data_IF_604116533281
#
_entry.id   IF_604116533281
#
_cell.length_a   1.000
_cell.length_b   1.000
_cell.length_c   1.000
_cell.angle_alpha   90.00
_cell.angle_beta   90.00
_cell.angle_gamma   90.00
#
_symmetry.space_group_name_H-M   'P 1'
#
loop_
_entity.id
_entity.type
_entity.pdbx_description
1 polymer ?
#
# COMPACT_ATOMS: atom_id res chain seq x y z
N UNK A 1 -7.52 17.03 4.63
CA UNK A 1 -8.90 16.47 5.20
C UNK A 1 -8.53 16.31 6.18
N UNK A 2 -7.79 15.02 6.71
CA UNK A 2 -7.54 14.10 7.86
C UNK A 2 -7.09 15.14 8.91
N UNK A 3 -5.66 15.26 8.50
CA UNK A 3 -4.94 16.24 9.57
C UNK A 3 -5.63 17.54 10.01
N UNK A 4 -6.44 17.95 9.09
CA UNK A 4 -7.32 19.06 9.36
C UNK A 4 -8.13 19.06 10.81
N UNK A 5 -9.34 17.42 10.80
CA UNK A 5 -10.12 16.95 11.70
C UNK A 5 -8.88 16.58 13.10
N UNK A 6 -8.00 15.85 12.69
CA UNK A 6 -7.48 14.71 13.09
C UNK A 6 -6.15 15.15 13.38
N UNK A 7 -5.79 16.13 13.78
CA UNK A 7 -4.41 16.56 14.09
C UNK A 7 -3.12 15.69 14.48
N UNK A 8 -3.71 14.71 15.27
CA UNK A 8 -3.25 13.61 15.88
C UNK A 8 -3.03 11.52 15.02
N UNK A 9 -3.97 12.02 14.07
CA UNK A 9 -4.13 10.95 12.84
C UNK A 9 -2.53 10.74 12.69
N UNK A 10 -2.12 9.80 12.65
CA UNK A 10 -0.88 9.43 11.96
C UNK A 10 -1.15 8.54 10.54
N UNK A 11 -0.56 9.21 9.11
CA UNK A 11 -1.15 8.67 7.91
C UNK A 11 0.52 7.75 7.85
N UNK A 12 -0.01 7.06 6.87
CA UNK A 12 1.17 6.16 5.94
C UNK A 12 0.61 6.42 4.45
N UNK A 13 1.65 6.38 3.59
CA UNK A 13 2.02 5.42 2.18
C UNK A 13 1.73 4.03 2.10
N UNK A 14 1.49 3.61 1.24
CA UNK A 14 1.90 2.11 1.25
C UNK A 14 2.27 1.70 -0.30
N UNK A 15 3.15 0.95 -0.52
CA UNK A 15 4.07 1.08 -1.91
C UNK A 15 4.47 -0.49 -1.71
N UNK A 16 4.04 -0.84 -3.21
CA UNK A 16 4.88 -2.46 -2.96
C UNK A 16 6.65 -2.42 -2.99
N UNK A 17 7.67 -3.35 -2.60
CA UNK A 17 8.90 -3.31 -2.68
C UNK A 17 9.43 -3.28 -4.07
N UNK A 18 10.28 -2.09 -4.20
CA UNK A 18 10.83 -2.08 -5.50
C UNK A 18 10.19 -0.79 -6.54
N UNK A 19 8.92 -0.05 -6.06
CA UNK A 19 8.39 0.93 -6.00
C UNK A 19 7.88 1.79 -4.44
N UNK A 20 8.67 1.94 -4.03
CA UNK A 20 8.63 2.56 -2.78
C UNK A 20 9.20 4.10 -2.84
N UNK A 21 9.31 4.70 -3.82
CA UNK A 21 9.77 6.36 -4.01
C UNK A 21 9.03 7.06 -2.69
N UNK A 22 8.21 7.22 -2.45
CA UNK A 22 7.26 7.72 -1.43
C UNK A 22 8.04 7.58 -0.21
N UNK A 23 7.96 6.46 0.21
CA UNK A 23 8.87 6.22 1.64
C UNK A 23 10.37 6.60 1.29
N UNK A 24 11.33 6.41 0.50
CA UNK A 24 12.67 6.70 0.07
C UNK A 24 12.21 7.86 0.25
N UNK A 25 11.75 8.56 -0.46
CA UNK A 25 11.46 10.15 -1.00
C UNK A 25 11.38 10.97 1.10
N UNK A 26 10.35 10.45 2.08
CA UNK A 26 9.89 10.91 3.12
C UNK A 26 11.45 10.36 4.15
N UNK A 27 11.77 9.98 3.98
CA UNK A 27 12.97 8.76 4.76
C UNK A 27 14.01 9.98 3.88
N UNK A 28 14.80 10.13 3.14
CA UNK A 28 15.88 11.12 2.16
C UNK A 28 15.12 12.64 3.16
N UNK A 29 14.00 12.75 3.05
CA UNK A 29 13.39 14.37 2.89
C UNK A 29 13.30 15.23 1.58
N UNK A 30 13.80 14.62 0.07
CA UNK A 30 13.86 14.89 -1.14
C UNK A 30 13.22 14.04 -1.57
N UNK A 31 12.50 14.33 -3.10
CA UNK A 31 11.98 13.78 -3.84
C UNK A 31 13.07 12.63 -4.52
N UNK A 32 13.45 11.57 -4.37
CA UNK A 32 13.95 10.50 -4.99
C UNK A 32 13.53 10.30 -6.00
N UNK A 33 14.21 9.73 -7.16
CA UNK A 33 14.10 8.65 -8.08
C UNK A 33 14.62 7.58 -8.58
N UNK A 34 13.46 6.38 -8.00
CA UNK A 34 14.20 5.21 -8.40
C UNK A 34 15.14 5.06 -10.10
N UNK A 35 16.51 4.29 -9.48
CA UNK A 35 17.38 3.63 -10.74
C UNK A 35 17.02 2.01 -10.93
N UNK A 36 16.08 1.77 -9.98
CA UNK A 36 16.35 -0.16 -10.15
C UNK A 36 14.60 -0.31 -10.20
N UNK A 37 14.03 -1.10 -11.11
CA UNK A 37 12.75 -1.77 -11.08
C UNK A 37 12.57 -3.37 -10.73
N UNK A 38 11.59 -3.39 -10.24
CA UNK A 38 11.27 -5.20 -9.97
C UNK A 38 9.46 -5.51 -10.68
N UNK A 39 9.43 -6.51 -10.74
CA UNK A 39 8.15 -6.74 -11.05
C UNK A 39 7.77 -6.82 -10.32
N UNK A 40 6.31 -6.49 -10.14
CA UNK A 40 5.16 -6.50 -8.98
C UNK A 40 3.99 -6.51 -9.65
N UNK A 41 3.14 -7.06 -9.23
CA UNK A 41 1.56 -7.57 -9.35
C UNK A 41 0.95 -6.26 -9.21
N UNK A 42 1.03 -4.84 -8.28
CA UNK A 42 0.58 -4.07 -7.93
C UNK A 42 0.46 -2.86 -8.98
N UNK A 43 0.67 -3.25 -10.61
CA UNK A 43 0.42 -2.36 -11.22
C UNK A 43 0.11 -0.77 -11.26
N UNK A 44 -1.27 -0.75 -10.56
CA UNK A 44 -1.50 0.89 -10.65
C UNK A 44 -0.42 1.54 -9.48
N UNK A 45 0.65 1.04 -9.13
CA UNK A 45 1.76 1.86 -8.11
C UNK A 45 2.93 1.74 -8.58
N UNK A 46 2.87 1.23 -9.77
CA UNK A 46 4.47 1.30 -10.53
C UNK A 46 4.86 2.84 -11.12
N UNK A 47 5.07 3.46 -10.03
CA UNK A 47 5.79 5.02 -10.38
C UNK A 47 7.35 4.99 -9.67
N UNK A 48 7.86 5.97 -10.62
CA UNK A 48 8.92 5.54 -10.60
C UNK A 48 9.87 6.73 -9.22
N UNK A 49 8.91 7.84 -9.22
CA UNK A 49 9.27 8.88 -7.93
C UNK A 49 7.71 9.61 -7.85
N UNK A 50 7.84 10.09 -6.96
CA UNK A 50 6.49 10.91 -6.61
C UNK A 50 6.09 12.46 -6.91
N UNK A 51 4.84 12.62 -6.93
CA UNK A 51 4.89 13.94 -8.03
C UNK A 51 5.25 14.87 -7.32
N UNK A 52 5.60 16.06 -7.68
CA UNK A 52 6.22 17.25 -7.38
C UNK A 52 5.11 18.31 -6.25
N UNK A 53 3.92 18.12 -6.61
CA UNK A 53 3.17 18.72 -5.60
C UNK A 53 2.78 17.52 -4.68
N UNK A 54 1.82 16.83 -4.81
CA UNK A 54 1.94 15.63 -3.65
C UNK A 54 3.17 15.23 -3.09
N UNK A 55 4.19 14.96 -3.86
CA UNK A 55 5.36 14.68 -2.27
C UNK A 55 5.23 16.31 -1.18
N UNK A 56 5.21 17.93 -2.14
CA UNK A 56 5.22 18.66 -1.19
C UNK A 56 4.56 18.98 -0.06
N UNK A 57 3.10 18.03 -0.05
CA UNK A 57 2.48 18.45 0.79
C UNK A 57 2.72 17.04 1.62
N UNK A 58 2.72 15.47 0.88
CA UNK A 58 2.89 14.67 1.93
C UNK A 58 4.34 14.68 2.86
N UNK A 59 5.21 15.16 2.16
CA UNK A 59 6.42 15.15 3.58
C UNK A 59 5.84 16.30 4.65
N UNK A 60 4.73 16.76 4.79
CA UNK A 60 4.37 17.86 6.08
C UNK A 60 3.51 16.62 7.03
N UNK A 61 2.63 15.89 5.81
CA UNK A 61 1.55 15.51 6.04
C UNK A 61 1.74 14.12 6.94
N UNK A 62 2.76 13.23 6.37
CA UNK A 62 2.33 11.65 6.44
C UNK A 62 3.47 11.41 7.62
N UNK A 63 3.24 10.16 8.42
CA UNK A 63 3.80 9.70 9.53
C UNK A 63 5.13 9.03 8.70
N UNK A 64 5.00 8.39 7.35
CA UNK A 64 6.38 7.52 7.00
C UNK A 64 5.41 7.03 5.73
N UNK A 65 6.47 6.01 5.14
CA UNK A 65 5.96 4.96 3.99
C UNK A 65 5.91 3.70 4.64
N UNK A 66 5.15 2.73 4.16
CA UNK A 66 5.15 1.62 4.21
C UNK A 66 5.26 0.27 3.07
N UNK A 67 6.25 -0.55 3.15
CA UNK A 67 6.42 -1.32 1.67
C UNK A 67 5.90 -2.93 1.97
N UNK A 68 5.36 -3.13 1.01
CA UNK A 68 4.84 -4.41 0.87
C UNK A 68 5.26 -5.19 -0.30
N UNK A 69 5.44 -6.52 0.43
CA UNK A 69 5.66 -7.58 -1.32
C UNK A 69 4.64 -8.28 -1.86
N UNK A 70 4.76 -8.30 -3.02
CA UNK A 70 3.36 -9.12 -3.54
C UNK A 70 3.37 -10.19 -2.98
N UNK A 71 3.61 -11.21 -2.23
CA UNK A 71 3.39 -12.81 -1.21
C UNK A 71 2.40 -11.88 -0.15
N UNK A 72 2.75 -10.92 0.70
CA UNK A 72 1.76 -9.65 1.25
C UNK A 72 0.45 -9.53 0.82
N UNK A 73 0.98 -8.86 -0.51
CA UNK A 73 -0.53 -8.41 -1.31
C UNK A 73 -1.24 -9.60 -1.79
N UNK A 74 -0.84 -10.52 -2.04
CA UNK A 74 -1.56 -11.84 -2.50
C UNK A 74 -2.71 -12.36 -1.14
N UNK A 75 -1.58 -12.37 0.20
CA UNK A 75 -1.94 -12.74 1.01
C UNK A 75 -3.49 -11.90 1.70
N UNK A 76 -3.43 -10.41 1.71
CA UNK A 76 -4.26 -9.67 1.89
C UNK A 76 -5.58 -9.65 0.42
N UNK A 77 -5.17 -9.99 -0.50
CA UNK A 77 -6.45 -10.35 -1.39
C UNK A 77 -6.81 -11.18 -1.36
N UNK A 78 -6.66 -12.62 -0.51
CA UNK A 78 -7.50 -13.92 0.19
C UNK A 78 -8.08 -13.67 1.07
N UNK A 79 -7.47 -12.69 2.03
CA UNK A 79 -8.06 -12.19 3.55
C UNK A 79 -9.67 -11.47 2.82
N UNK A 80 -9.08 -10.33 2.03
CA UNK A 80 -10.17 -9.80 1.61
C UNK A 80 -11.83 -10.36 0.99
N UNK A 81 -10.85 -11.31 0.23
CA UNK A 81 -11.98 -12.23 -0.52
C UNK A 81 -13.02 -13.36 0.76
N UNK A 82 -11.99 -13.48 1.45
CA UNK A 82 -12.88 -14.79 2.34
C UNK A 82 -13.30 -14.45 3.80
N UNK A 83 -12.87 -12.94 4.16
CA UNK A 83 -13.15 -12.66 5.44
C UNK A 83 -14.24 -11.42 5.04
N UNK A 84 -13.76 -10.38 4.36
CA UNK A 84 -14.66 -9.30 4.23
C UNK A 84 -15.59 -9.10 3.08
N UNK A 85 -15.70 -10.58 1.93
CA UNK A 85 -16.69 -10.66 0.82
C UNK A 85 -16.13 -9.69 -0.54
N UNK A 86 -14.77 -9.38 -0.16
CA UNK A 86 -14.12 -8.08 -1.52
C UNK A 86 -13.67 -8.81 -2.22
N UNK A 87 -14.02 -8.35 -3.36
CA UNK A 87 -13.21 -8.73 -4.80
C UNK A 87 -12.24 -7.71 -4.83
N UNK A 88 -10.61 -7.30 -4.69
CA UNK A 88 -10.16 -6.39 -4.66
C UNK A 88 -8.92 -6.74 -6.02
N UNK A 89 -8.45 -5.78 -6.61
CA UNK A 89 -6.66 -5.80 -7.31
C UNK A 89 -5.77 -5.78 -6.49
N UNK A 90 -4.57 -6.17 -6.95
CA UNK A 90 -3.48 -5.64 -5.98
C UNK A 90 -3.24 -4.80 -5.29
N UNK A 91 -3.28 -3.94 -6.28
CA UNK A 91 -3.05 -2.31 -5.93
C UNK A 91 -4.18 -1.87 -4.48
N UNK A 92 -4.80 -2.48 -5.13
CA UNK A 92 -5.81 -2.07 -3.84
C UNK A 92 -6.10 -2.42 -2.88
N UNK A 93 -4.78 -3.91 -2.80
CA UNK A 93 -4.78 -4.52 -1.36
C UNK A 93 -3.24 -4.27 -0.77
N UNK A 94 -3.10 -3.38 -1.41
CA UNK A 94 -1.71 -3.01 -0.68
C UNK A 94 -1.65 -2.36 0.88
N UNK A 95 -2.44 -1.68 1.42
CA UNK A 95 -2.65 -0.64 2.39
C UNK A 95 -3.38 -2.07 3.44
N UNK A 96 -4.20 -2.79 3.02
CA UNK A 96 -4.54 -4.24 4.00
C UNK A 96 -3.48 -4.94 4.53
N UNK A 97 -2.13 -5.33 2.84
CA UNK A 97 -0.97 -5.88 3.50
C UNK A 97 -0.47 -5.75 4.45
N UNK A 98 0.11 -4.20 4.43
CA UNK A 98 0.52 -3.39 5.27
C UNK A 98 0.04 -3.53 6.66
N UNK A 99 -1.16 -3.43 6.64
CA UNK A 99 -1.85 -3.98 8.02
C UNK A 99 -1.43 -5.39 8.41
N UNK A 100 -1.75 -6.08 7.43
CA UNK A 100 -1.87 -7.41 8.46
C UNK A 100 -0.10 -8.04 8.21
N UNK A 101 0.54 -7.21 7.68
CA UNK A 101 2.09 -7.44 7.83
C UNK A 101 2.55 -6.91 9.56
N UNK A 102 1.79 -5.37 9.62
CA UNK A 102 2.35 -5.34 10.88
C UNK A 102 1.40 -4.91 11.80
N UNK A 103 0.74 -6.31 11.94
CA UNK A 103 -0.53 -6.21 12.98
C UNK A 103 -0.27 -5.78 14.56
N UNK A 104 1.27 -6.16 15.23
CA UNK A 104 1.52 -5.74 16.94
C UNK A 104 1.94 -4.26 16.54
N UNK A 105 2.47 -3.73 15.44
CA UNK A 105 2.60 -2.25 15.64
C UNK A 105 0.79 -0.92 15.63
N UNK A 106 0.35 -1.92 15.31
CA UNK A 106 -1.03 -1.71 14.88
C UNK A 106 -2.17 -1.93 16.38
N UNK A 107 -1.30 -2.74 17.06
CA UNK A 107 -2.54 -3.34 18.21
C UNK A 107 -2.97 -2.13 18.89
N UNK A 108 -3.95 -2.33 19.89
CA UNK A 108 -4.87 -1.48 20.52
C UNK A 108 -5.41 0.03 19.88
N UNK A 109 -4.95 -0.11 18.66
CA UNK A 109 -5.19 1.74 17.83
C UNK A 109 -6.69 1.07 16.59
N UNK A 110 -7.27 2.17 16.64
CA UNK A 110 -7.93 2.38 15.69
C UNK A 110 -7.40 2.66 14.13
N UNK A 111 -7.43 1.88 13.66
CA UNK A 111 -7.00 2.09 12.10
C UNK A 111 -8.07 2.04 10.99
N UNK A 112 -7.87 2.92 10.35
CA UNK A 112 -8.48 2.75 8.69
C UNK A 112 -7.76 2.61 7.81
N UNK A 113 -7.88 1.44 6.49
CA UNK A 113 -7.33 0.67 5.47
C UNK A 113 -8.44 1.42 4.63
N UNK A 114 -8.02 1.71 3.68
CA UNK A 114 -8.27 2.03 1.97
C UNK A 114 -8.41 1.12 1.33
N UNK A 115 -9.32 0.32 0.95
CA UNK A 115 -9.40 -0.58 0.06
C UNK A 115 -10.18 0.23 -1.17
N UNK A 116 -8.93 -0.02 -2.09
CA UNK A 116 -9.14 0.74 -3.42
C UNK A 116 -9.56 -0.31 -4.66
N UNK A 117 -10.00 0.43 -5.95
CA UNK A 117 -9.92 -0.77 -7.04
C UNK A 117 -10.64 -2.13 -6.69
N UNK A 118 -11.33 -2.63 -8.28
CA UNK A 118 -11.71 -3.40 -7.90
C UNK A 118 -11.60 -4.39 -9.34
N UNK A 119 -10.91 -4.22 -10.26
CA UNK A 119 -10.55 -4.34 -11.41
C UNK A 119 -9.66 -4.95 -11.69
N UNK A 120 -10.13 -6.28 -10.92
CA UNK A 120 -8.78 -7.14 -11.39
C UNK A 120 -9.78 -8.49 -12.32
N UNK A 121 -8.21 -9.14 -13.50
CA UNK A 121 -8.65 -9.63 -13.96
C UNK A 121 -9.43 -11.24 -13.25
N UNK A 122 -10.83 -12.36 -13.75
CA UNK A 122 -11.24 -13.28 -13.00
C UNK A 122 -9.78 -13.99 -13.07
N UNK A 123 -9.42 -14.73 -13.82
CA UNK A 123 -8.39 -15.91 -13.87
C UNK A 123 -7.06 -15.68 -13.22
N UNK A 124 -6.56 -14.30 -13.02
CA UNK A 124 -5.68 -14.02 -12.49
C UNK A 124 -6.31 -14.09 -11.08
N UNK A 125 -7.14 -13.68 -10.68
CA UNK A 125 -7.89 -13.58 -9.09
C UNK A 125 -8.11 -15.04 -9.30
N UNK A 126 -8.38 -16.00 -9.44
CA UNK A 126 -8.69 -17.33 -9.49
C UNK A 126 -7.69 -18.06 -9.00
N UNK A 127 -6.28 -17.67 -10.16
CA UNK A 127 -5.15 -18.17 -9.94
C UNK A 127 -4.77 -18.11 -8.33
N UNK A 128 -4.56 -16.53 -8.07
CA UNK A 128 -4.05 -16.37 -6.69
C UNK A 128 -4.94 -16.99 -5.38
N UNK A 129 -6.00 -16.85 -5.44
CA UNK A 129 -7.26 -17.99 -4.49
C UNK A 129 -6.84 -19.12 -4.29
N UNK A 130 -6.11 -19.82 -5.61
CA UNK A 130 -5.80 -21.28 -5.59
C UNK A 130 -3.97 -21.72 -5.09
N UNK A 131 -3.42 -20.62 -5.37
CA UNK A 131 -2.05 -20.46 -4.81
C UNK A 131 -2.12 -21.35 -3.48
N UNK A 132 -1.29 -22.08 -3.39
CA UNK A 132 -0.69 -22.89 -1.68
C UNK A 132 -0.14 -21.84 -1.58
N UNK A 133 -0.10 -21.54 -0.13
CA UNK A 133 0.92 -20.90 0.77
C UNK A 133 1.76 -21.60 1.43
#
# INVERSE_FOLDING_TARGET
>A
AIKQKFKQAKIYSVEPAGYDDTAQSLKSGTREVLSEFKPSICDALLVPTPGKLTFRINQRLLSGGLVVTDSAVKNAMRFAHKILGQTLEPSGCAALAALLENIEKFRKKTVVVVLSGQNVDSQFFAKILNERI
#
